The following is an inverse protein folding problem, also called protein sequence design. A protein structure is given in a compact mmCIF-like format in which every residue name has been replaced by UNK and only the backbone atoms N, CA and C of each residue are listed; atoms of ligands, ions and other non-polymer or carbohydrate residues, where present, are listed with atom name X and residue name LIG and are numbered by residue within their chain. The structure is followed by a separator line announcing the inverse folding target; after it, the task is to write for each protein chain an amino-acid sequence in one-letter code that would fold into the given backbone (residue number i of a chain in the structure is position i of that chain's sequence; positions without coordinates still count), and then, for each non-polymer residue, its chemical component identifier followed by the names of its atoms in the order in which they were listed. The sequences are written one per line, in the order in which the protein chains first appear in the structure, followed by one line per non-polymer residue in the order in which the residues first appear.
data_IF_480573287901
#
_entry.id   IF_480573287901
#
_cell.length_a   1.000
_cell.length_b   1.000
_cell.length_c   1.000
_cell.angle_alpha   90.00
_cell.angle_beta   90.00
_cell.angle_gamma   90.00
#
_symmetry.space_group_name_H-M   'P 1'
#
loop_
_entity.id
_entity.type
_entity.pdbx_description
1 polymer ?
#
# COMPACT_ATOMS: atom_id res chain seq x y z
N UNK A 1 2.47 9.62 -2.80
CA UNK A 1 3.43 10.28 -1.51
C UNK A 1 4.73 9.25 -1.61
N UNK A 2 5.58 10.23 -1.44
CA UNK A 2 7.12 9.51 -1.21
C UNK A 2 7.31 9.24 0.29
N UNK A 3 8.31 8.24 -0.05
CA UNK A 3 8.42 7.89 1.79
C UNK A 3 9.05 9.26 2.83
N UNK A 4 9.37 10.40 1.71
CA UNK A 4 9.90 11.36 2.55
C UNK A 4 8.79 12.30 2.87
N UNK A 5 7.56 13.04 1.87
CA UNK A 5 6.57 13.41 2.24
C UNK A 5 5.41 12.72 3.55
N UNK A 6 5.30 11.14 3.47
CA UNK A 6 4.95 10.99 4.69
C UNK A 6 6.02 11.03 5.85
N UNK A 7 6.86 11.30 5.88
CA UNK A 7 8.02 11.24 7.00
C UNK A 7 7.50 12.45 7.56
N UNK A 8 7.50 13.67 6.65
CA UNK A 8 6.93 15.16 6.89
C UNK A 8 5.45 15.02 7.66
N UNK A 9 5.01 14.48 6.52
CA UNK A 9 3.22 14.90 7.35
C UNK A 9 2.52 13.82 8.32
N UNK A 10 3.49 13.04 8.67
CA UNK A 10 2.95 11.96 9.62
C UNK A 10 4.01 12.06 11.36
N UNK A 11 5.19 13.25 10.74
CA UNK A 11 5.54 13.33 12.09
C UNK A 11 6.09 11.89 13.17
N UNK A 12 7.06 10.87 12.08
CA UNK A 12 7.33 9.69 12.54
C UNK A 12 8.51 9.39 12.12
N UNK A 13 9.48 8.72 13.04
CA UNK A 13 11.15 8.25 12.69
C UNK A 13 10.91 7.69 11.18
N UNK A 14 12.27 7.59 10.21
CA UNK A 14 12.04 7.06 8.99
C UNK A 14 11.90 5.83 9.42
N UNK A 15 12.56 5.07 10.11
CA UNK A 15 12.52 3.70 10.92
C UNK A 15 11.54 3.23 11.00
N UNK A 16 10.19 3.67 11.94
CA UNK A 16 8.88 3.41 11.69
C UNK A 16 8.22 3.50 10.93
N UNK A 17 8.14 5.04 9.77
CA UNK A 17 7.71 4.57 8.62
C UNK A 17 7.87 3.44 7.97
N UNK A 18 8.88 3.22 7.02
CA UNK A 18 9.22 1.86 6.60
C UNK A 18 8.63 0.95 7.13
N UNK A 19 8.37 0.71 8.18
CA UNK A 19 8.27 -0.99 9.20
C UNK A 19 6.80 -0.49 8.94
N UNK A 20 5.66 0.36 9.34
CA UNK A 20 4.53 0.75 8.67
C UNK A 20 4.11 0.36 7.09
N UNK A 21 4.97 1.13 6.58
CA UNK A 21 4.60 0.81 4.86
C UNK A 21 4.89 -0.46 4.60
N UNK A 22 5.47 -1.13 4.71
CA UNK A 22 6.19 -2.54 5.07
C UNK A 22 4.48 -3.56 4.88
N UNK A 23 4.42 -3.06 6.07
CA UNK A 23 3.20 -3.92 6.86
C UNK A 23 2.20 -3.50 5.99
N UNK A 24 1.71 -2.55 5.40
CA UNK A 24 0.37 -2.09 4.87
C UNK A 24 0.35 -2.51 3.37
N UNK A 25 1.66 -2.47 2.74
CA UNK A 25 2.47 -3.17 1.52
C UNK A 25 1.67 -4.78 1.12
N UNK A 26 2.56 -5.40 2.58
CA UNK A 26 1.82 -6.74 2.60
C UNK A 26 0.47 -6.99 3.12
N UNK A 27 -0.75 -6.04 3.72
CA UNK A 27 -1.80 -6.09 3.86
C UNK A 27 -2.51 -5.97 2.55
N UNK A 28 -1.83 -5.19 1.36
CA UNK A 28 -2.37 -4.57 0.34
C UNK A 28 -3.22 -3.36 0.27
N UNK A 29 -2.52 -2.94 1.60
CA UNK A 29 -3.34 -1.65 1.92
C UNK A 29 -3.09 -0.24 1.41
N UNK A 30 -1.69 -0.24 0.88
CA UNK A 30 -0.95 0.58 0.61
C UNK A 30 -0.53 -0.58 -1.14
N UNK A 31 -0.15 0.50 -1.99
CA UNK A 31 0.69 -0.23 -3.69
C UNK A 31 1.79 0.98 -3.61
N UNK A 32 2.84 0.44 -3.65
CA UNK A 32 3.86 0.97 -4.72
C UNK A 32 4.20 1.02 -5.98
N UNK A 33 4.35 2.03 -6.37
CA UNK A 33 4.59 2.63 -7.93
C UNK A 33 5.86 3.50 -7.73
N UNK A 34 7.20 3.34 -8.72
CA UNK A 34 8.09 3.32 -9.02
C UNK A 34 7.65 4.36 -9.82
N UNK A 35 8.67 5.58 -9.83
CA UNK A 35 8.77 6.78 -10.99
C UNK A 35 10.00 7.39 -11.17
N UNK A 36 10.41 7.26 -12.38
CA UNK A 36 11.55 7.96 -12.90
C UNK A 36 11.51 9.36 -12.55
N UNK A 37 11.75 10.28 -11.98
CA UNK A 37 11.91 11.58 -11.87
C UNK A 37 12.79 12.27 -13.26
N UNK A 38 12.28 13.69 -13.54
CA UNK A 38 13.34 13.96 -14.52
C UNK A 38 14.46 14.03 -14.91
N UNK A 39 15.10 14.18 -13.57
CA UNK A 39 16.25 14.19 -13.75
C UNK A 39 17.47 12.60 -13.38
N UNK A 40 16.36 11.34 -13.48
CA UNK A 40 17.38 10.23 -13.88
C UNK A 40 17.04 9.13 -12.47
N UNK A 41 16.40 10.02 -11.43
CA UNK A 41 16.55 9.40 -10.21
C UNK A 41 14.98 8.58 -9.65
N UNK A 42 15.25 7.55 -9.77
CA UNK A 42 14.24 6.68 -9.07
C UNK A 42 13.65 7.12 -7.89
N UNK A 43 12.16 7.36 -7.88
CA UNK A 43 11.39 7.54 -6.19
C UNK A 43 10.09 6.46 -6.26
N UNK A 44 9.89 5.84 -5.55
CA UNK A 44 8.93 5.65 -5.05
C UNK A 44 7.68 6.33 -4.12
N UNK A 45 6.77 5.60 -4.93
CA UNK A 45 5.26 6.78 -4.78
C UNK A 45 4.25 5.61 -3.96
N UNK A 46 4.18 5.99 -2.78
CA UNK A 46 3.07 5.03 -2.12
C UNK A 46 1.91 5.55 -2.01
N UNK A 47 0.47 4.84 -2.35
CA UNK A 47 -1.14 5.26 -2.80
C UNK A 47 -1.91 4.41 -1.69
N UNK A 48 -2.61 4.75 -1.14
CA UNK A 48 -3.86 3.70 -0.58
C UNK A 48 -4.31 3.14 -1.49
N UNK A 49 -5.16 1.89 -1.15
CA UNK A 49 -5.52 1.07 -2.28
C UNK A 49 -6.97 0.24 -2.01
N UNK A 50 -7.43 0.85 -0.64
CA UNK A 50 -8.92 0.45 -0.62
C UNK A 50 -9.45 1.56 -0.52
N UNK A 51 -10.88 1.92 -0.58
CA UNK A 51 -11.52 2.67 -0.05
C UNK A 51 -12.11 2.76 1.79
N UNK A 52 -12.57 2.22 2.05
CA UNK A 52 -12.81 1.38 3.34
C UNK A 52 -12.40 0.13 4.39
N UNK A 53 -12.44 0.74 5.56
CA UNK A 53 -11.99 -1.02 6.12
C UNK A 53 -12.61 -0.88 7.27
N UNK A 54 -13.57 -2.09 7.62
CA UNK A 54 -14.41 -2.29 8.17
C UNK A 54 -14.02 -3.60 9.69
N UNK A 55 -13.98 -3.04 10.71
CA UNK A 55 -13.08 -3.58 11.68
C UNK A 55 -14.29 -4.06 12.49
N UNK A 56 -14.73 -5.30 12.55
CA UNK A 56 -16.05 -5.46 13.47
C UNK A 56 -15.93 -6.90 14.88
N UNK A 57 -16.34 -6.77 15.93
CA UNK A 57 -16.26 -7.89 16.99
C UNK A 57 -17.63 -8.80 17.09
N UNK A 58 -17.99 -9.98 16.58
CA UNK A 58 -19.11 -10.42 16.83
C UNK A 58 -19.69 -10.58 18.31
N UNK A 59 -20.85 -11.06 18.84
CA UNK A 59 -21.25 -11.34 20.13
C UNK A 59 -20.95 -12.15 20.94
N UNK A 60 -19.97 -13.17 19.84
CA UNK A 60 -19.07 -14.54 19.93
C UNK A 60 -17.71 -14.17 20.38
N UNK A 61 -17.30 -12.94 20.63
CA UNK A 61 -15.74 -12.39 19.93
C UNK A 61 -14.99 -13.03 19.23
N UNK A 62 -15.62 -13.24 17.80
CA UNK A 62 -14.79 -13.48 16.55
C UNK A 62 -14.69 -12.22 16.00
N UNK A 63 -13.26 -12.15 15.62
CA UNK A 63 -12.88 -10.56 15.15
C UNK A 63 -13.29 -10.80 13.24
N UNK A 64 -13.69 -9.97 12.39
CA UNK A 64 -13.52 -9.85 11.28
C UNK A 64 -13.01 -8.49 10.87
N UNK A 65 -12.80 -8.79 9.72
CA UNK A 65 -12.35 -7.32 9.14
C UNK A 65 -12.49 -7.68 7.62
N UNK A 66 -13.16 -6.32 7.23
CA UNK A 66 -13.88 -6.27 5.77
C UNK A 66 -12.86 -4.73 5.22
N UNK A 67 -12.58 -5.26 3.85
CA UNK A 67 -11.63 -4.15 3.25
C UNK A 67 -12.46 -3.69 1.62
N UNK A 68 -12.99 -3.04 1.98
CA UNK A 68 -13.63 -2.49 0.38
C UNK A 68 -12.63 -1.62 -0.19
N UNK A 69 -13.04 -1.80 -1.54
CA UNK A 69 -11.84 -1.47 -3.07
C UNK A 69 -12.89 -0.97 -3.77
N UNK A 70 -12.25 0.14 -4.74
CA UNK A 70 -12.73 0.78 -5.96
C UNK A 70 -12.58 -0.47 -6.89
N UNK A 71 -13.56 -0.27 -7.87
CA UNK A 71 -13.85 -1.34 -9.18
C UNK A 71 -12.08 -0.85 -9.98
N UNK A 72 -11.29 -1.83 -9.95
CA UNK A 72 -9.84 -1.99 -10.61
C UNK A 72 -10.37 -1.99 -12.34
N UNK A 73 -10.14 -0.96 -12.83
CA UNK A 73 -10.11 -1.52 -14.47
C UNK A 73 -9.09 -2.62 -14.63
N UNK A 74 -9.11 -3.26 -15.87
CA UNK A 74 -8.50 -4.47 -16.12
C UNK A 74 -7.00 -4.19 -16.67
N UNK A 75 -6.27 -3.52 -16.66
CA UNK A 75 -5.21 -2.98 -17.07
C UNK A 75 -4.74 -3.01 -15.30
N UNK A 76 -5.39 -2.49 -14.65
CA UNK A 76 -4.32 -2.13 -13.30
C UNK A 76 -4.33 -4.23 -12.50
N UNK A 77 -5.33 -4.26 -12.61
CA UNK A 77 -5.25 -5.87 -12.43
C UNK A 77 -3.97 -6.84 -12.91
N UNK A 78 -3.95 -6.70 -14.30
CA UNK A 78 -2.88 -7.13 -14.51
C UNK A 78 -1.69 -6.65 -13.99
N UNK A 79 -1.45 -5.54 -13.64
CA UNK A 79 -0.30 -5.30 -13.52
C UNK A 79 0.27 -5.85 -11.98
N UNK A 80 -0.98 -5.74 -11.12
CA UNK A 80 -1.09 -6.36 -10.05
C UNK A 80 -0.08 -7.74 -9.69
N UNK A 81 -0.89 -8.59 -10.84
CA UNK A 81 -0.47 -9.79 -11.10
C UNK A 81 1.26 -10.34 -11.55
N UNK A 82 1.46 -9.08 -12.48
CA UNK A 82 2.92 -9.17 -12.91
C UNK A 82 4.08 -8.91 -11.91
N UNK A 83 3.41 -7.82 -10.82
CA UNK A 83 4.17 -7.76 -9.53
C UNK A 83 4.44 -8.49 -9.12
N UNK A 84 3.30 -9.59 -8.76
CA UNK A 84 3.56 -10.70 -7.61
C UNK A 84 4.54 -12.05 -8.37
N UNK A 85 4.61 -11.84 -9.64
CA UNK A 85 5.53 -12.52 -10.34
C UNK A 85 7.06 -12.51 -10.35
N UNK A 86 7.07 -11.28 -10.54
CA UNK A 86 8.53 -10.54 -10.83
C UNK A 86 9.18 -10.61 -9.20
N UNK A 87 8.49 -10.91 -8.36
CA UNK A 87 9.54 -11.29 -6.62
C UNK A 87 9.97 -12.74 -6.35
N UNK A 88 9.25 -13.73 -7.48
CA UNK A 88 10.37 -15.20 -7.32
C UNK A 88 11.33 -15.34 -8.27
N UNK A 89 12.01 -14.54 -8.57
CA UNK A 89 13.17 -14.50 -9.97
C UNK A 89 14.73 -14.19 -8.72
#
# INVERSE_FOLDING_TARGET
MTANELTDTCDIPTSTLYRKLELLSNASLVREQDTINPGGGRTTRYKRDFDDVTISMTEEDDFSVTVERPPRKADERLADIWSTMGDEL
#
